data_IF_347155467546
#
_entry.id   IF_347155467546
#
_cell.length_a   1.000
_cell.length_b   1.000
_cell.length_c   1.000
_cell.angle_alpha   90.00
_cell.angle_beta   90.00
_cell.angle_gamma   90.00
#
_symmetry.space_group_name_H-M   'P 1'
#
loop_
_entity.id
_entity.type
_entity.pdbx_description
1 polymer ?
#
# COMPACT_ATOMS: atom_id res chain seq x y z
N UNK A 1 -25.85 0.70 -29.16
CA UNK A 1 -26.21 -0.29 -28.24
C UNK A 1 -25.99 -0.31 -26.86
N UNK A 2 -26.50 0.10 -25.89
CA UNK A 2 -26.11 0.18 -24.70
C UNK A 2 -26.50 -1.30 -23.82
N UNK A 3 -25.14 -2.51 -23.55
CA UNK A 3 -25.06 -3.50 -23.33
C UNK A 3 -25.33 -2.94 -21.88
N UNK A 4 -26.72 -3.11 -20.89
CA UNK A 4 -26.73 -2.79 -19.61
C UNK A 4 -25.97 -3.34 -18.97
N UNK A 5 -25.25 -2.85 -18.06
CA UNK A 5 -24.59 -3.30 -17.00
C UNK A 5 -25.19 -4.47 -16.10
N UNK A 6 -24.16 -5.54 -15.81
CA UNK A 6 -24.70 -6.77 -15.21
C UNK A 6 -24.80 -6.08 -13.70
N UNK A 7 -25.96 -6.86 -13.24
CA UNK A 7 -26.38 -6.46 -11.68
C UNK A 7 -25.70 -5.15 -10.69
N UNK A 8 -26.60 -4.77 -9.60
CA UNK A 8 -25.78 -3.49 -9.14
C UNK A 8 -24.48 -4.07 -8.82
N UNK A 9 -23.56 -3.53 -9.48
CA UNK A 9 -22.18 -3.32 -9.36
C UNK A 9 -21.64 -2.21 -8.10
N UNK A 10 -21.75 -2.24 -6.83
CA UNK A 10 -21.14 -0.76 -6.17
C UNK A 10 -20.76 -0.35 -7.06
N UNK A 11 -20.52 1.06 -7.37
CA UNK A 11 -19.54 1.82 -7.81
C UNK A 11 -18.15 1.44 -7.22
N UNK A 12 -17.29 1.90 -8.16
CA UNK A 12 -16.22 2.03 -7.67
C UNK A 12 -15.57 3.53 -7.35
N UNK A 13 -16.41 3.99 -7.84
CA UNK A 13 -16.86 6.01 -7.38
C UNK A 13 -16.99 6.39 -6.30
N UNK A 14 -16.04 5.98 -4.86
CA UNK A 14 -16.25 6.39 -3.82
C UNK A 14 -16.50 7.41 -3.65
N UNK A 15 -17.41 8.06 -2.76
CA UNK A 15 -17.59 9.36 -1.83
C UNK A 15 -16.65 9.74 -1.26
N UNK A 16 -16.41 10.91 -1.25
CA UNK A 16 -15.38 11.82 0.18
C UNK A 16 -15.61 10.92 1.32
N UNK A 17 -16.43 11.05 2.30
CA UNK A 17 -16.81 10.30 3.28
C UNK A 17 -16.36 8.44 3.73
N UNK A 18 -16.06 7.56 1.92
CA UNK A 18 -15.87 6.79 2.00
C UNK A 18 -14.34 6.59 2.38
N UNK A 19 -14.10 7.34 1.40
CA UNK A 19 -12.33 7.49 0.80
C UNK A 19 -11.49 7.96 2.46
N UNK A 20 -12.52 8.93 2.79
CA UNK A 20 -11.92 9.09 4.20
C UNK A 20 -12.17 8.21 5.18
N UNK A 21 -12.67 7.28 5.54
CA UNK A 21 -12.87 5.72 6.40
C UNK A 21 -11.99 4.97 6.08
N UNK A 22 -12.03 4.57 4.40
CA UNK A 22 -10.75 3.65 4.38
C UNK A 22 -9.50 4.35 4.57
N UNK A 23 -8.90 5.95 4.55
CA UNK A 23 -7.85 6.12 4.82
C UNK A 23 -7.64 6.10 5.80
N UNK A 24 -8.26 6.73 7.00
CA UNK A 24 -8.26 6.44 8.59
C UNK A 24 -7.83 5.18 8.83
N UNK A 25 -8.83 3.59 8.73
CA UNK A 25 -8.44 2.40 8.50
C UNK A 25 -7.08 2.36 8.26
N UNK A 26 -6.45 2.70 7.06
CA UNK A 26 -5.19 1.99 6.82
C UNK A 26 -4.36 2.76 7.15
N UNK A 27 -4.70 4.70 7.62
CA UNK A 27 -3.68 4.81 8.24
C UNK A 27 -2.91 4.12 10.22
N UNK A 28 -4.60 3.91 10.55
CA UNK A 28 -4.28 3.35 12.11
C UNK A 28 -3.76 2.22 11.65
N UNK A 29 -4.07 1.34 10.91
CA UNK A 29 -3.02 0.23 10.69
C UNK A 29 -1.84 0.56 10.67
N UNK A 30 -1.20 1.39 10.03
CA UNK A 30 0.24 1.40 9.62
C UNK A 30 1.00 2.09 10.61
N UNK A 31 0.27 3.27 11.54
CA UNK A 31 0.99 3.54 12.67
C UNK A 31 1.26 2.69 13.69
N UNK A 32 0.12 1.50 13.70
CA UNK A 32 0.00 0.78 15.20
C UNK A 32 1.11 0.08 14.46
N UNK A 33 1.45 -0.84 13.53
CA UNK A 33 2.49 -1.75 13.05
C UNK A 33 4.04 -0.78 13.11
N UNK A 34 3.90 0.52 12.65
CA UNK A 34 5.05 1.37 12.56
C UNK A 34 5.62 1.75 13.96
N UNK A 35 4.78 1.98 14.85
CA UNK A 35 4.99 2.12 16.41
C UNK A 35 5.46 1.01 16.90
N UNK A 36 5.46 0.01 16.65
CA UNK A 36 5.26 -1.47 18.07
C UNK A 36 6.71 -2.05 17.16
N UNK A 37 7.41 -1.61 16.01
CA UNK A 37 8.14 -1.90 15.02
C UNK A 37 10.13 -2.22 16.03
N UNK A 38 9.95 -1.63 17.03
CA UNK A 38 11.15 -1.88 18.22
C UNK A 38 10.78 -3.29 19.24
N UNK A 39 9.43 -3.93 18.92
CA UNK A 39 8.99 -4.77 19.55
C UNK A 39 9.01 -6.07 18.73
N UNK A 40 9.01 -6.05 17.62
CA UNK A 40 8.61 -6.80 16.43
C UNK A 40 10.09 -7.85 16.41
N UNK A 41 10.03 -8.97 15.81
CA UNK A 41 10.99 -9.99 15.90
C UNK A 41 11.80 -9.58 14.22
N UNK A 42 12.90 -10.17 14.07
CA UNK A 42 13.48 -9.63 12.35
C UNK A 42 12.97 -10.36 11.48
N UNK A 43 12.20 -11.62 11.67
CA UNK A 43 11.47 -12.29 10.68
C UNK A 43 10.35 -13.34 11.43
N UNK A 44 9.84 -13.84 11.26
CA UNK A 44 8.67 -14.85 11.48
C UNK A 44 8.44 -15.43 10.13
N UNK A 45 8.79 -16.92 9.73
CA UNK A 45 8.13 -17.23 8.74
C UNK A 45 7.50 -18.89 8.97
N UNK A 46 7.23 -19.04 10.39
CA UNK A 46 6.95 -20.83 10.71
C UNK A 46 4.95 -20.22 10.08
N UNK A 47 5.02 -21.46 9.20
CA UNK A 47 3.63 -21.42 8.78
C UNK A 47 3.16 -20.38 7.85
N UNK A 48 3.98 -19.97 7.49
CA UNK A 48 3.60 -18.93 6.39
C UNK A 48 3.12 -18.93 5.06
N UNK A 49 3.20 -20.55 4.81
CA UNK A 49 3.20 -21.00 3.51
C UNK A 49 1.20 -21.50 3.66
N UNK A 50 1.36 -22.14 4.62
CA UNK A 50 -0.12 -22.49 4.97
C UNK A 50 -0.99 -21.51 5.24
N UNK A 51 -0.37 -20.39 5.71
CA UNK A 51 -1.27 -19.16 5.68
C UNK A 51 -1.41 -18.50 4.40
N UNK A 52 -0.59 -18.70 3.38
CA UNK A 52 -0.81 -18.03 2.16
C UNK A 52 -2.07 -18.68 1.29
N UNK A 53 -1.92 -20.30 1.42
CA UNK A 53 -2.85 -21.45 0.71
C UNK A 53 -4.38 -20.77 1.20
N UNK A 54 -4.45 -20.63 3.00
CA UNK A 54 -5.65 -19.99 3.63
C UNK A 54 -6.01 -18.72 2.80
N UNK A 55 -5.26 -17.69 2.56
CA UNK A 55 -5.45 -16.62 1.61
C UNK A 55 -6.04 -16.77 0.37
N UNK A 56 -5.91 -17.68 -0.14
CA UNK A 56 -5.76 -18.07 -1.80
C UNK A 56 -7.05 -18.40 -1.91
N UNK A 57 -7.84 -18.06 -1.81
CA UNK A 57 -9.24 -18.08 -2.10
C UNK A 57 -9.77 -17.72 -3.37
N UNK A 58 -11.42 -18.03 -4.43
CA UNK A 58 -11.68 -17.62 -5.25
C UNK A 58 -12.41 -15.77 -4.64
N UNK A 59 -12.76 -15.29 -6.01
CA UNK A 59 -13.01 -14.13 -6.01
C UNK A 59 -13.84 -13.60 -5.59
N UNK A 60 -14.56 -13.31 -4.49
CA UNK A 60 -16.00 -13.06 -3.74
C UNK A 60 -17.27 -12.08 -4.81
N UNK A 61 -18.15 -12.69 -4.25
CA UNK A 61 -19.10 -12.02 -4.95
C UNK A 61 -19.89 -10.84 -4.36
N UNK A 62 -19.76 -10.59 -3.52
CA UNK A 62 -19.67 -9.65 -2.67
C UNK A 62 -18.30 -8.59 -2.13
N UNK A 63 -17.97 -7.54 -1.61
CA UNK A 63 -17.42 -7.17 -0.93
C UNK A 63 -16.98 -6.91 0.57
N UNK A 64 -16.51 -7.16 0.73
CA UNK A 64 -15.60 -7.63 2.41
C UNK A 64 -15.64 -6.13 3.20
N UNK A 65 -15.61 -6.04 4.46
CA UNK A 65 -15.27 -4.60 5.29
C UNK A 65 -13.77 -4.49 5.28
N UNK A 66 -12.99 -3.09 4.88
CA UNK A 66 -11.57 -3.29 4.66
C UNK A 66 -10.73 -3.67 6.02
N UNK A 67 -11.27 -3.21 7.35
CA UNK A 67 -10.83 -4.31 8.04
C UNK A 67 -10.78 -5.14 8.34
N UNK A 68 -10.96 -5.93 7.34
CA UNK A 68 -10.84 -8.05 7.63
C UNK A 68 -9.82 -7.88 6.88
N UNK A 69 -9.56 -7.16 5.48
CA UNK A 69 -8.46 -7.26 4.80
C UNK A 69 -7.25 -7.22 5.10
N UNK A 70 -7.48 -5.40 5.88
CA UNK A 70 -6.19 -5.12 6.58
C UNK A 70 -5.84 -6.46 7.80
N UNK A 71 -6.50 -6.94 8.36
CA UNK A 71 -5.91 -8.25 9.34
C UNK A 71 -5.68 -8.99 8.98
N UNK A 72 -6.51 -9.55 7.77
CA UNK A 72 -5.74 -10.85 6.89
C UNK A 72 -4.39 -9.94 6.31
N UNK A 73 -4.21 -9.03 5.82
CA UNK A 73 -2.69 -8.59 5.48
C UNK A 73 -1.84 -8.50 6.34
N UNK A 74 -2.37 -8.14 7.74
CA UNK A 74 -0.86 -7.75 8.96
C UNK A 74 -1.16 -9.28 9.37
N UNK A 75 -1.71 -10.08 9.57
CA UNK A 75 -1.27 -11.52 9.26
C UNK A 75 -0.48 -12.25 8.58
N UNK A 76 -0.49 -11.87 7.49
CA UNK A 76 0.82 -11.79 6.55
C UNK A 76 2.06 -11.09 6.65
N UNK A 77 1.92 -9.72 6.87
CA UNK A 77 2.98 -9.51 7.42
C UNK A 77 3.92 -9.40 8.58
N UNK A 78 3.23 -10.23 9.52
CA UNK A 78 3.69 -10.54 11.10
C UNK A 78 3.88 -12.03 10.48
N UNK A 79 4.01 -12.90 8.99
CA UNK A 79 4.41 -14.01 8.31
C UNK A 79 5.28 -13.72 7.27
N UNK A 80 6.72 -12.36 7.43
CA UNK A 80 7.34 -12.43 6.79
C UNK A 80 8.64 -12.14 7.44
N UNK A 81 9.36 -11.56 6.86
CA UNK A 81 11.40 -10.78 6.79
C UNK A 81 10.56 -9.67 7.25
N UNK A 82 10.82 -9.12 8.45
CA UNK A 82 10.54 -7.71 8.61
C UNK A 82 11.87 -6.75 8.65
N UNK A 83 11.62 -6.49 7.14
CA UNK A 83 12.90 -5.50 6.61
C UNK A 83 13.04 -3.96 7.51
N UNK A 84 11.83 -3.67 8.22
CA UNK A 84 11.94 -2.53 8.86
C UNK A 84 12.63 -2.48 10.36
N UNK A 85 12.39 -4.05 10.79
CA UNK A 85 13.00 -4.04 11.99
C UNK A 85 14.61 -3.44 12.42
N UNK A 86 14.36 -2.82 13.42
CA UNK A 86 16.13 -2.37 13.67
C UNK A 86 16.95 -3.56 13.85
N UNK A 87 16.68 -4.99 14.38
CA UNK A 87 17.57 -6.08 14.40
C UNK A 87 17.15 -6.75 13.12
N UNK A 88 16.86 -6.26 11.95
CA UNK A 88 17.01 -6.96 10.28
C UNK A 88 18.41 -6.58 9.60
N UNK A 89 19.52 -7.27 10.21
CA UNK A 89 20.92 -6.54 9.34
C UNK A 89 21.31 -7.71 8.18
N UNK A 90 19.85 -8.58 7.51
CA UNK A 90 20.73 -8.91 6.13
C UNK A 90 19.88 -8.38 4.93
N UNK A 91 20.64 -8.59 4.12
CA UNK A 91 20.03 -7.90 2.19
C UNK A 91 20.63 -5.80 2.41
N UNK A 92 20.11 -5.82 1.23
CA UNK A 92 20.14 -4.20 1.17
C UNK A 92 18.87 -3.73 1.84
N UNK A 93 18.85 -2.61 2.58
CA UNK A 93 17.68 -1.96 3.30
C UNK A 93 16.39 -1.53 2.26
N UNK A 94 15.40 -2.10 2.91
CA UNK A 94 14.06 -1.50 2.12
C UNK A 94 13.90 0.05 2.75
N UNK A 95 14.08 1.57 2.14
CA UNK A 95 13.01 2.31 2.10
C UNK A 95 12.39 2.94 2.46
N UNK A 96 11.76 1.83 3.97
CA UNK A 96 10.06 2.49 4.54
C UNK A 96 9.97 3.55 5.39
N UNK A 97 10.08 4.77 4.84
CA UNK A 97 9.82 5.64 5.16
C UNK A 97 8.54 6.38 4.82
N UNK A 98 7.84 6.66 6.21
CA UNK A 98 6.60 6.75 6.24
C UNK A 98 6.10 8.17 5.28
N UNK A 99 7.15 9.13 4.89
CA UNK A 99 6.82 10.30 4.01
C UNK A 99 6.84 9.63 2.96
N UNK A 100 7.71 9.03 2.38
CA UNK A 100 7.76 8.36 0.98
C UNK A 100 6.58 7.07 0.69
N UNK A 101 5.81 6.33 1.98
CA UNK A 101 4.44 5.84 1.42
C UNK A 101 3.65 6.78 1.25
N UNK A 102 3.34 7.95 2.01
CA UNK A 102 2.33 8.86 2.25
C UNK A 102 2.21 9.74 0.34
N UNK A 103 4.06 9.82 -0.05
CA UNK A 103 3.59 10.42 -1.47
C UNK A 103 2.94 9.30 -2.43
N UNK A 104 3.49 8.07 -2.25
CA UNK A 104 3.29 6.97 -3.55
C UNK A 104 1.85 6.60 -2.81
N UNK A 105 0.96 6.92 -1.65
CA UNK A 105 -0.42 7.06 -1.61
C UNK A 105 -0.89 8.57 -2.55
N UNK A 106 -0.46 9.92 -2.97
CA UNK A 106 -0.99 10.58 -3.45
C UNK A 106 -0.53 10.16 -5.22
N UNK A 107 0.28 9.84 -5.41
CA UNK A 107 0.88 9.26 -6.84
C UNK A 107 -0.01 8.65 -7.67
N UNK A 108 -0.50 7.32 -6.18
CA UNK A 108 -0.99 6.37 -6.60
C UNK A 108 -2.59 6.84 -6.36
N UNK A 109 -3.19 7.72 -5.97
CA UNK A 109 -4.51 8.19 -6.04
C UNK A 109 -4.29 8.93 -6.85
N UNK A 110 -3.72 9.57 -7.43
CA UNK A 110 -4.10 10.62 -8.47
C UNK A 110 -4.06 9.78 -9.73
N UNK A 111 -3.23 9.04 -10.38
CA UNK A 111 -2.67 8.36 -11.11
C UNK A 111 -2.45 9.38 -12.34
N UNK A 112 -1.26 9.93 -12.06
CA UNK A 112 -0.83 10.62 -13.42
C UNK A 112 0.77 9.91 -14.38
N UNK A 113 0.30 10.23 -15.97
CA UNK A 113 1.40 9.87 -16.68
C UNK A 113 2.94 10.75 -16.63
N UNK A 114 3.32 10.61 -15.61
CA UNK A 114 5.02 11.25 -15.07
C UNK A 114 6.28 11.06 -16.25
N UNK A 115 5.76 9.56 -16.81
CA UNK A 115 6.64 9.11 -17.88
C UNK A 115 6.50 9.82 -18.87
N UNK A 116 5.74 11.15 -19.09
CA UNK A 116 5.57 11.49 -20.67
C UNK A 116 5.08 13.13 -20.39
N UNK A 117 6.54 13.94 -20.80
CA UNK A 117 6.50 15.47 -20.60
C UNK A 117 5.23 16.07 -20.73
N UNK A 118 4.26 15.75 -22.00
CA UNK A 118 3.39 16.36 -22.53
C UNK A 118 2.07 16.08 -21.62
N UNK A 119 1.91 14.78 -21.06
CA UNK A 119 0.71 14.35 -20.57
C UNK A 119 1.19 15.37 -18.68
N UNK A 120 2.22 15.69 -18.48
CA UNK A 120 2.44 16.23 -17.03
C UNK A 120 3.67 16.77 -16.72
N UNK A 121 3.69 17.66 -17.57
CA UNK A 121 4.51 18.43 -17.64
C UNK A 121 5.45 19.59 -16.49
N UNK A 122 4.28 19.83 -15.61
CA UNK A 122 4.72 20.42 -14.29
C UNK A 122 5.27 19.43 -13.42
N UNK A 123 4.42 18.08 -13.08
CA UNK A 123 4.94 16.99 -12.31
C UNK A 123 6.18 16.48 -13.27
N UNK A 124 6.66 16.23 -14.20
CA UNK A 124 8.15 15.94 -14.89
C UNK A 124 9.46 16.60 -13.96
N UNK A 125 8.40 18.44 -14.37
CA UNK A 125 9.64 19.25 -13.85
C UNK A 125 9.84 18.87 -12.50
N UNK A 126 9.41 18.24 -11.27
CA UNK A 126 9.24 18.06 -9.71
C UNK A 126 10.15 16.68 -10.11
N UNK A 127 10.12 15.73 -10.49
CA UNK A 127 10.95 14.67 -10.70
C UNK A 127 12.23 15.19 -11.62
N UNK A 128 12.64 15.98 -12.38
CA UNK A 128 13.71 16.25 -12.51
C UNK A 128 14.54 17.20 -11.71
N UNK A 129 13.80 18.13 -10.97
CA UNK A 129 14.27 18.93 -9.42
C UNK A 129 15.03 17.25 -8.79
N UNK A 130 13.76 16.57 -8.36
CA UNK A 130 14.88 15.80 -7.39
C UNK A 130 15.71 15.32 -8.59
N UNK A 131 16.32 14.69 -9.56
CA UNK A 131 17.41 14.12 -10.04
C UNK A 131 18.36 15.11 -10.01
N UNK A 132 18.33 16.40 -10.33
CA UNK A 132 18.87 17.34 -9.70
C UNK A 132 20.14 17.32 -8.67
N UNK A 133 19.11 17.13 -7.54
CA UNK A 133 19.25 17.06 -6.06
C UNK A 133 20.25 16.41 -5.96
N UNK A 134 19.98 14.48 -6.45
CA UNK A 134 20.48 13.60 -6.05
C UNK A 134 22.15 13.81 -6.94
N UNK A 135 21.66 14.34 -8.14
CA UNK A 135 23.41 14.45 -9.19
C UNK A 135 24.02 15.41 -8.05
N UNK A 136 24.09 16.51 -7.33
CA UNK A 136 24.33 17.42 -6.78
C UNK A 136 25.42 16.67 -5.45
N UNK A 137 24.43 15.86 -4.60
CA UNK A 137 25.17 15.21 -3.88
C UNK A 137 26.11 14.25 -3.89
#
# INVERSE_FOLDING_TARGET
MTRPLPRPSASLDLDAARMERLTEQANRFVSDHLTSLGEQPSWDTEGAVRLGEELTRPLPEAGRPFEETLDETGRAIAKSYNTAAGSYMAYIPGGGLYPAALADYVASATNRYVGMHDAAPALVAIELMAIDWLREF
#
